data_IF_181774970780
#
_entry.id   IF_181774970780
#
_cell.length_a   1.000
_cell.length_b   1.000
_cell.length_c   1.000
_cell.angle_alpha   90.00
_cell.angle_beta   90.00
_cell.angle_gamma   90.00
#
_symmetry.space_group_name_H-M   'P 1'
#
loop_
_entity.id
_entity.type
_entity.pdbx_description
1 polymer ?
#
# COMPACT_ATOMS: atom_id res chain seq x y z
N UNK A 1 4.11 23.06 -11.02
CA UNK A 1 2.74 23.33 -10.66
C UNK A 1 2.52 23.22 -9.19
N UNK A 2 2.34 24.14 -8.55
CA UNK A 2 2.35 23.79 -6.61
C UNK A 2 1.06 22.77 -6.42
N UNK A 3 0.74 21.47 -5.80
CA UNK A 3 -0.05 20.78 -5.36
C UNK A 3 -0.52 21.15 -4.27
N UNK A 4 -1.49 21.98 -4.00
CA UNK A 4 -2.34 22.11 -2.69
C UNK A 4 -2.49 21.00 -2.10
N UNK A 5 -2.19 20.65 -0.83
CA UNK A 5 -2.21 19.49 0.19
C UNK A 5 -3.79 18.64 0.36
N UNK A 6 -4.70 19.91 0.02
CA UNK A 6 -5.95 19.64 -0.09
C UNK A 6 -6.53 18.37 -1.33
N UNK A 7 -5.80 18.69 -2.70
CA UNK A 7 -5.50 18.02 -3.73
C UNK A 7 -5.86 16.38 -3.77
N UNK A 8 -4.10 16.42 -2.65
CA UNK A 8 -3.56 14.97 -2.90
C UNK A 8 -4.42 14.24 -1.95
N UNK A 9 -5.06 14.91 -0.69
CA UNK A 9 -6.26 14.54 0.25
C UNK A 9 -7.66 13.65 -0.56
N UNK A 10 -7.98 14.82 -1.38
CA UNK A 10 -9.51 14.71 -1.94
C UNK A 10 -9.38 13.56 -3.27
N UNK A 11 -7.97 13.12 -3.89
CA UNK A 11 -8.02 11.86 -4.64
C UNK A 11 -7.20 10.55 -3.58
N UNK A 12 -6.83 10.69 -2.57
CA UNK A 12 -6.48 9.70 -1.80
C UNK A 12 -7.77 8.97 -1.04
N UNK A 13 -8.86 9.78 -0.94
CA UNK A 13 -10.58 9.55 -0.33
C UNK A 13 -11.04 8.81 -0.91
N UNK A 14 -11.01 8.46 -2.78
CA UNK A 14 -11.99 7.91 -3.80
C UNK A 14 -11.53 6.78 -4.13
N UNK A 15 -10.24 6.18 -3.63
CA UNK A 15 -9.75 4.86 -4.36
C UNK A 15 -9.28 3.75 -3.48
N UNK A 16 -10.11 3.90 -2.47
CA UNK A 16 -10.44 2.42 -1.93
C UNK A 16 -11.08 1.44 -2.44
N UNK A 17 -10.54 0.42 -3.30
CA UNK A 17 -11.28 -0.83 -3.95
C UNK A 17 -10.51 -1.93 -3.12
N UNK A 18 -11.74 -2.98 -3.33
CA UNK A 18 -11.63 -4.20 -3.29
C UNK A 18 -12.03 -5.14 -4.48
N UNK A 19 -11.39 -6.00 -4.88
CA UNK A 19 -11.85 -6.84 -6.29
C UNK A 19 -11.67 -7.62 -5.81
N UNK A 20 -13.24 -8.90 -5.33
CA UNK A 20 -12.90 -10.51 -4.71
C UNK A 20 -12.65 -11.38 -6.02
N UNK A 21 -11.77 -11.36 -6.47
CA UNK A 21 -10.70 -12.22 -6.98
C UNK A 21 -10.36 -12.92 -6.39
N UNK A 22 -9.70 -14.62 -6.67
CA UNK A 22 -8.86 -15.01 -6.17
C UNK A 22 -7.62 -15.76 -7.09
N UNK A 23 -6.39 -14.83 -6.30
CA UNK A 23 -6.29 -14.10 -4.90
C UNK A 23 -6.57 -12.65 -4.95
N UNK A 24 -7.28 -12.16 -4.14
CA UNK A 24 -8.09 -10.67 -4.05
C UNK A 24 -6.97 -9.80 -4.44
N UNK A 25 -7.65 -8.50 -4.87
CA UNK A 25 -6.70 -7.19 -5.04
C UNK A 25 -7.29 -6.22 -4.54
N UNK A 26 -6.54 -5.17 -3.89
CA UNK A 26 -7.28 -4.36 -2.98
C UNK A 26 -5.86 -2.89 -3.19
N UNK A 27 -6.60 -1.84 -3.39
CA UNK A 27 -5.61 -0.52 -3.22
C UNK A 27 -6.18 0.40 -2.72
N UNK A 28 -5.41 1.27 -2.20
CA UNK A 28 -5.77 2.49 -1.64
C UNK A 28 -4.78 3.76 -2.13
N UNK A 29 -5.03 5.11 -2.09
CA UNK A 29 -4.53 6.17 -2.60
C UNK A 29 -4.12 5.95 -3.91
N UNK A 30 -3.41 6.36 -4.07
CA UNK A 30 -3.03 6.98 -5.63
C UNK A 30 -2.52 5.91 -7.08
N UNK A 31 -2.75 5.50 -7.95
CA UNK A 31 -2.12 5.14 -8.84
C UNK A 31 -1.09 5.53 -9.40
N UNK A 32 0.19 4.95 -9.90
CA UNK A 32 1.55 5.61 -9.93
C UNK A 32 1.59 6.57 -11.25
N UNK A 33 -0.05 5.80 -12.32
CA UNK A 33 0.18 6.96 -13.54
C UNK A 33 -1.01 8.74 -12.38
N UNK A 34 -1.49 8.49 -11.65
CA UNK A 34 -2.10 9.46 -10.95
C UNK A 34 -1.24 10.53 -10.06
N UNK A 35 -0.33 10.19 -9.41
CA UNK A 35 0.65 10.54 -8.85
C UNK A 35 1.60 10.91 -10.10
N UNK A 36 1.92 10.41 -11.10
CA UNK A 36 2.79 11.00 -11.85
C UNK A 36 2.35 12.19 -12.56
N UNK A 37 0.72 12.01 -13.08
CA UNK A 37 0.16 13.43 -13.32
C UNK A 37 0.05 14.25 -12.66
N UNK A 38 -0.06 14.10 -11.38
CA UNK A 38 -0.01 15.52 -10.21
C UNK A 38 0.86 15.60 -9.82
N UNK A 39 2.47 15.50 -10.80
CA UNK A 39 3.78 16.10 -10.82
C UNK A 39 4.29 15.73 -9.32
N UNK A 40 4.12 15.00 -8.43
CA UNK A 40 4.48 14.30 -7.28
C UNK A 40 5.74 13.21 -7.67
N UNK A 41 7.20 13.72 -6.77
CA UNK A 41 7.97 12.88 -6.82
C UNK A 41 7.94 11.57 -5.51
N UNK A 42 8.07 10.50 -6.21
CA UNK A 42 8.34 9.21 -5.41
C UNK A 42 9.02 8.25 -6.30
N UNK A 43 9.44 7.38 -5.10
CA UNK A 43 9.62 6.32 -5.42
C UNK A 43 8.63 4.97 -5.76
N UNK A 44 8.72 4.10 -5.94
CA UNK A 44 8.11 2.78 -5.81
C UNK A 44 8.56 1.36 -5.24
N UNK A 45 8.17 0.61 -4.43
CA UNK A 45 8.38 -0.40 -3.98
C UNK A 45 7.48 -1.28 -4.55
N UNK A 46 7.70 -2.44 -5.41
CA UNK A 46 6.86 -3.69 -5.85
C UNK A 46 7.92 -4.93 -5.33
N UNK A 47 6.90 -5.98 -5.58
CA UNK A 47 7.77 -6.87 -5.28
C UNK A 47 6.69 -8.11 -5.53
N UNK A 48 7.02 -8.96 -6.32
CA UNK A 48 6.25 -10.88 -6.45
C UNK A 48 6.27 -11.24 -4.48
N UNK A 49 5.57 -11.45 -3.73
CA UNK A 49 5.29 -12.10 -2.47
C UNK A 49 4.93 -13.50 -2.69
N UNK A 50 4.86 -14.20 -3.68
CA UNK A 50 4.25 -15.64 -4.34
C UNK A 50 5.21 -16.93 -2.87
N UNK A 51 6.57 -16.22 -2.62
CA UNK A 51 7.50 -17.14 -1.87
C UNK A 51 7.11 -17.02 -0.50
N UNK A 52 6.56 -15.77 0.05
CA UNK A 52 6.33 -15.41 1.33
C UNK A 52 5.94 -16.54 2.52
N UNK A 53 5.90 -16.58 3.68
CA UNK A 53 5.38 -17.52 4.49
C UNK A 53 3.95 -17.59 4.18
N UNK A 54 3.10 -16.32 4.23
CA UNK A 54 1.74 -16.15 4.73
C UNK A 54 1.14 -16.50 3.40
N UNK A 55 1.58 -16.22 2.55
CA UNK A 55 1.38 -16.62 1.24
C UNK A 55 1.33 -18.12 0.49
N UNK A 56 2.47 -18.79 1.38
CA UNK A 56 2.66 -20.30 0.72
C UNK A 56 2.32 -21.04 2.07
N UNK A 57 1.71 -20.68 2.95
CA UNK A 57 0.56 -21.39 4.02
C UNK A 57 -0.18 -21.94 3.87
N UNK A 58 -1.40 -20.63 3.13
CA UNK A 58 -2.00 -21.24 2.20
C UNK A 58 -2.51 -21.51 0.92
N UNK A 59 -1.29 -21.87 0.68
CA UNK A 59 -1.52 -22.94 -0.78
C UNK A 59 -1.84 -21.48 -2.13
N UNK A 60 -1.57 -20.17 -1.51
CA UNK A 60 -1.49 -19.38 -3.19
C UNK A 60 -0.45 -19.19 -3.75
N UNK A 61 -0.74 -18.70 -5.20
CA UNK A 61 0.13 -19.13 -6.59
C UNK A 61 0.80 -18.03 -6.42
N UNK A 62 0.16 -16.74 -6.46
CA UNK A 62 0.14 -14.92 -6.60
C UNK A 62 -0.25 -14.61 -5.95
N UNK A 63 0.65 -13.93 -5.42
CA UNK A 63 0.89 -12.21 -4.57
C UNK A 63 1.77 -11.52 -4.85
N UNK A 64 1.75 -10.25 -4.41
CA UNK A 64 2.96 -9.11 -4.81
C UNK A 64 1.89 -7.98 -4.07
N UNK A 65 2.86 -7.26 -4.17
CA UNK A 65 2.61 -5.78 -3.73
C UNK A 65 3.24 -4.61 -4.22
N UNK A 66 2.47 -3.26 -4.48
CA UNK A 66 3.02 -2.05 -4.89
C UNK A 66 2.99 -0.54 -4.10
N UNK A 67 4.07 -0.19 -3.44
CA UNK A 67 3.82 1.15 -3.24
C UNK A 67 4.80 2.10 -3.37
N UNK A 68 3.98 3.16 -3.09
CA UNK A 68 4.10 4.46 -3.79
C UNK A 68 4.46 5.07 -2.19
N UNK A 69 5.58 6.25 -2.22
CA UNK A 69 6.56 6.64 -0.93
C UNK A 69 6.47 7.82 -1.64
N UNK A 70 6.43 9.50 -1.17
CA UNK A 70 6.56 10.28 -1.50
C UNK A 70 7.84 10.95 -1.25
N UNK A 71 9.02 11.41 -2.21
CA UNK A 71 10.22 11.84 -1.74
C UNK A 71 10.21 13.20 -0.93
N UNK A 72 10.58 13.19 0.25
CA UNK A 72 11.24 14.14 1.00
C UNK A 72 10.27 13.80 2.28
N UNK A 73 8.72 13.82 2.21
CA UNK A 73 7.70 13.52 3.15
C UNK A 73 7.60 12.37 3.74
N UNK A 74 8.47 11.36 3.10
CA UNK A 74 7.55 9.69 3.36
C UNK A 74 6.82 9.23 3.48
N UNK A 75 5.83 10.25 2.72
CA UNK A 75 4.24 9.59 3.00
C UNK A 75 4.28 8.59 1.77
N UNK A 76 2.86 7.71 2.52
CA UNK A 76 2.76 6.84 1.52
C UNK A 76 1.52 7.30 0.91
N UNK A 77 1.89 7.33 -0.69
CA UNK A 77 0.70 7.64 -1.90
C UNK A 77 0.11 6.85 -2.04
N UNK A 78 0.32 5.71 -1.98
CA UNK A 78 -0.99 4.60 -2.22
C UNK A 78 -0.15 3.43 -2.48
N UNK A 79 -1.10 1.86 -1.98
CA UNK A 79 -0.79 0.75 -2.35
C UNK A 79 -1.42 0.09 -2.75
N UNK A 80 -0.98 -1.02 -3.15
CA UNK A 80 -1.41 -1.66 -4.14
C UNK A 80 -0.91 -3.44 -4.11
N UNK A 81 -2.69 -4.50 -3.69
CA UNK A 81 -2.11 -5.81 -2.78
C UNK A 81 -2.58 -6.41 -3.79
N UNK A 82 -1.78 -7.46 -4.22
CA UNK A 82 -2.55 -9.13 -4.74
C UNK A 82 -2.22 -10.31 -3.66
N UNK A 83 -3.09 -10.68 -3.21
CA UNK A 83 -3.02 -12.10 -2.69
C UNK A 83 -3.64 -12.06 -1.77
N UNK A 84 -3.31 -13.13 -0.51
CA UNK A 84 -4.49 -13.61 1.05
C UNK A 84 -4.67 -12.22 2.16
N UNK A 85 -5.77 -12.47 2.18
CA UNK A 85 -6.25 -11.46 2.85
C UNK A 85 -6.07 -9.88 2.74
N UNK A 86 -5.61 -9.47 1.47
CA UNK A 86 -4.84 -8.01 0.98
C UNK A 86 -6.46 -7.02 1.53
N UNK A 87 -7.99 -7.09 0.78
CA UNK A 87 -8.48 -6.79 1.72
C UNK A 87 -8.57 -6.27 3.19
N UNK A 88 -7.95 -6.50 3.68
CA UNK A 88 -7.80 -6.56 5.17
C UNK A 88 -6.57 -5.70 5.50
N UNK A 89 -5.33 -6.34 4.68
CA UNK A 89 -4.04 -5.42 4.51
C UNK A 89 -4.56 -3.94 4.40
N UNK A 90 -4.85 -4.00 3.39
CA UNK A 90 -5.10 -2.85 2.70
C UNK A 90 -5.69 -1.59 3.56
N UNK A 91 -6.61 -1.92 4.93
CA UNK A 91 -7.16 -0.85 5.37
C UNK A 91 -6.03 -0.15 6.46
N UNK A 92 -4.66 -0.75 6.72
CA UNK A 92 -3.69 -0.59 7.73
C UNK A 92 -3.18 0.69 6.53
N UNK A 93 -2.55 0.38 5.44
CA UNK A 93 -2.39 1.28 4.24
C UNK A 93 -3.16 2.77 4.42
N UNK A 94 -4.95 2.23 4.29
CA UNK A 94 -5.78 3.54 3.73
C UNK A 94 -5.64 4.65 5.34
N UNK A 95 -5.47 3.82 6.71
CA UNK A 95 -5.25 4.33 7.67
C UNK A 95 -4.07 5.32 7.44
N UNK A 96 -2.66 4.36 7.20
CA UNK A 96 -1.24 5.50 7.34
C UNK A 96 -1.45 7.05 6.33
N UNK A 97 -1.85 6.32 5.33
CA UNK A 97 -2.50 7.69 4.33
C UNK A 97 -3.54 8.57 4.32
N UNK A 98 -4.48 8.12 5.17
CA UNK A 98 -5.06 9.09 5.71
C UNK A 98 -5.06 10.10 7.09
N UNK A 99 -4.09 9.08 7.80
CA UNK A 99 -3.54 9.78 9.15
C UNK A 99 -1.75 10.42 8.86
N UNK A 100 -1.68 10.43 7.41
CA UNK A 100 -0.25 10.87 6.78
C UNK A 100 0.90 10.69 7.60
N UNK A 101 0.90 9.11 8.08
CA UNK A 101 2.33 8.10 8.82
C UNK A 101 2.60 8.08 7.46
N UNK A 102 4.45 8.54 8.32
CA UNK A 102 5.54 8.38 6.98
C UNK A 102 5.67 6.65 6.95
N UNK A 103 6.28 6.30 6.00
CA UNK A 103 6.18 4.98 5.51
C UNK A 103 7.72 4.56 6.74
N UNK A 104 8.96 5.61 6.94
CA UNK A 104 9.35 4.81 7.99
C UNK A 104 8.57 4.74 9.61
N UNK A 105 8.01 5.64 10.20
CA UNK A 105 7.07 5.46 11.05
C UNK A 105 6.34 3.98 11.48
N UNK A 106 5.83 3.76 10.02
CA UNK A 106 4.54 2.73 10.42
C UNK A 106 5.55 1.13 10.26
N UNK A 107 6.79 1.21 9.34
CA UNK A 107 7.70 0.34 9.41
C UNK A 107 8.37 0.11 11.25
N UNK A 108 7.88 0.75 12.08
CA UNK A 108 8.19 0.32 13.26
C UNK A 108 7.45 0.00 14.02
N UNK A 109 6.09 0.07 13.40
CA UNK A 109 4.90 -0.72 14.46
C UNK A 109 4.99 -2.08 14.58
N UNK A 110 4.78 -2.36 15.39
CA UNK A 110 5.05 -4.14 16.14
C UNK A 110 3.60 -4.67 16.07
N UNK A 111 3.48 -5.04 14.72
CA UNK A 111 2.30 -6.53 14.48
C UNK A 111 2.09 -7.38 15.06
N UNK A 112 1.22 -8.09 15.78
CA UNK A 112 1.80 -9.43 15.86
C UNK A 112 1.95 -10.41 14.51
N UNK A 113 2.79 -10.97 15.15
CA UNK A 113 3.45 -12.18 14.40
C UNK A 113 3.15 -13.42 14.70
N UNK A 114 3.46 -14.22 13.60
CA UNK A 114 3.43 -14.41 11.98
C UNK A 114 1.77 -13.59 11.59
N UNK A 115 1.84 -12.63 10.71
CA UNK A 115 0.26 -12.13 9.99
C UNK A 115 0.72 -11.66 8.89
N UNK A 116 -0.07 -11.63 7.70
CA UNK A 116 -0.39 -10.59 6.79
C UNK A 116 0.20 -9.11 7.31
N UNK A 117 -0.61 -8.90 8.10
CA UNK A 117 -0.33 -7.25 9.11
C UNK A 117 1.13 -7.24 9.17
N UNK A 118 1.83 -8.13 10.07
CA UNK A 118 3.64 -7.96 10.11
C UNK A 118 4.02 -8.38 9.02
N UNK A 119 3.54 -8.08 7.61
CA UNK A 119 4.30 -8.11 6.67
C UNK A 119 4.67 -6.64 5.94
N UNK A 120 4.11 -5.86 6.63
CA UNK A 120 4.04 -4.52 5.85
C UNK A 120 5.07 -3.80 5.68
N UNK A 121 5.77 -3.89 7.29
CA UNK A 121 7.43 -3.67 7.35
C UNK A 121 8.18 -3.70 6.50
N UNK A 122 8.26 -4.87 5.29
CA UNK A 122 8.83 -5.29 4.20
C UNK A 122 7.73 -5.02 3.18
N UNK A 123 7.20 -4.25 2.85
CA UNK A 123 6.36 -3.32 1.56
C UNK A 123 6.72 -2.05 1.88
N UNK A 124 7.33 -1.28 2.60
CA UNK A 124 7.97 0.22 2.71
C UNK A 124 9.10 0.29 2.68
#
# INVERSE_FOLDING_TARGET
MEIRPHKIEQIGYRLESSVFTIPPLASAGLTEDAAQAAGLKFRTHWQDTSGWFNTRRVGESASGFKVLIEEGTDRILGAHLLGPHAAEVINLFAVAIRLRIPAADLQQVIFAYPTNGSDIRFML
#
